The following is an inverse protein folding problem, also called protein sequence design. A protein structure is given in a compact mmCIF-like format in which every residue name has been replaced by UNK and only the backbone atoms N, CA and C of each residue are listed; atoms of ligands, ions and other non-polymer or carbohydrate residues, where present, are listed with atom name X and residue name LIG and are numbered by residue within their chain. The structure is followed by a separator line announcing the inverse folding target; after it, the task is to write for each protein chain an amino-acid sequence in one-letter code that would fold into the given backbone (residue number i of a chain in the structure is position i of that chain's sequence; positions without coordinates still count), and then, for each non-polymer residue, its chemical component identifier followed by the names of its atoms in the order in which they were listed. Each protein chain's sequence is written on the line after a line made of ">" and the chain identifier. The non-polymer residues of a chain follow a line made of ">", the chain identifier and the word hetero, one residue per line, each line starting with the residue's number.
data_IF_869022512929
#
_entry.id   IF_869022512929
#
_cell.length_a   1.000
_cell.length_b   1.000
_cell.length_c   1.000
_cell.angle_alpha   90.00
_cell.angle_beta   90.00
_cell.angle_gamma   90.00
#
_symmetry.space_group_name_H-M   'P 1'
#
loop_
_entity.id
_entity.type
_entity.pdbx_description
1 polymer ?
#
# COMPACT_ATOMS: atom_id res chain seq x y z
N UNK A 1 -19.85 -3.53 12.93
CA UNK A 1 -18.82 -2.80 13.67
C UNK A 1 -18.37 -1.42 13.63
N UNK A 2 -18.79 -0.17 14.13
CA UNK A 2 -18.76 1.17 13.47
C UNK A 2 -17.05 1.44 14.61
N UNK A 3 -16.63 0.64 13.54
CA UNK A 3 -14.82 1.40 13.36
C UNK A 3 -14.77 2.82 12.84
N UNK A 4 -14.75 3.93 13.69
CA UNK A 4 -14.47 5.60 12.81
C UNK A 4 -13.33 5.45 13.32
N UNK A 5 -12.38 5.52 11.99
CA UNK A 5 -11.37 6.03 11.75
C UNK A 5 -10.80 7.33 11.35
N UNK A 6 -10.00 7.70 12.34
CA UNK A 6 -9.85 9.63 12.30
C UNK A 6 -8.43 9.70 11.66
N UNK A 7 -8.13 9.96 10.63
CA UNK A 7 -6.89 10.20 10.27
C UNK A 7 -6.39 11.67 10.12
N UNK A 8 -6.08 12.10 10.85
CA UNK A 8 -5.07 13.81 11.15
C UNK A 8 -4.00 13.47 10.78
N UNK A 9 -3.96 14.17 9.46
CA UNK A 9 -2.36 14.57 9.16
C UNK A 9 -2.03 16.00 9.84
N UNK A 10 -0.98 15.57 10.66
CA UNK A 10 -0.03 17.00 11.21
C UNK A 10 0.50 18.06 10.36
N UNK A 11 0.23 19.26 10.55
CA UNK A 11 1.10 20.17 10.04
C UNK A 11 0.63 20.10 8.01
N UNK A 12 -0.85 20.74 8.67
CA UNK A 12 -1.93 20.75 7.65
C UNK A 12 -2.04 21.67 6.49
N UNK A 13 -1.54 22.82 7.07
CA UNK A 13 -1.87 23.84 5.95
C UNK A 13 -1.11 24.44 4.50
N UNK A 14 0.29 23.24 4.86
CA UNK A 14 1.17 23.43 4.03
C UNK A 14 1.39 22.49 2.47
N UNK A 15 0.61 21.15 3.50
CA UNK A 15 1.11 19.78 2.83
C UNK A 15 -0.52 18.99 1.99
N UNK A 16 -1.24 20.03 2.08
CA UNK A 16 -2.82 19.23 2.12
C UNK A 16 -3.09 20.13 0.93
N UNK A 17 -2.46 19.29 -0.45
CA UNK A 17 -3.33 19.75 -1.87
C UNK A 17 -4.15 19.16 -2.40
N UNK A 18 -5.23 19.30 -3.06
CA UNK A 18 -6.46 18.65 -3.34
C UNK A 18 -5.71 17.55 -4.07
N UNK A 19 -4.49 16.86 -4.69
CA UNK A 19 -4.14 16.06 -5.13
C UNK A 19 -3.46 15.30 -4.40
N UNK A 20 -3.33 15.31 -2.90
CA UNK A 20 -2.65 14.34 -1.54
C UNK A 20 -3.87 14.00 -1.30
N UNK A 21 -5.34 14.53 -1.12
CA UNK A 21 -6.28 13.87 -1.12
C UNK A 21 -6.72 13.26 -1.74
N UNK A 22 -7.01 13.48 -3.19
CA UNK A 22 -7.46 12.60 -4.03
C UNK A 22 -6.48 11.32 -4.21
N UNK A 23 -5.30 11.26 -3.94
CA UNK A 23 -4.68 9.98 -3.77
C UNK A 23 -4.91 8.93 -3.12
N UNK A 24 -5.31 9.38 -1.55
CA UNK A 24 -5.87 8.98 -0.44
C UNK A 24 -7.27 8.35 -1.05
N UNK A 25 -8.07 8.93 -1.43
CA UNK A 25 -9.60 8.49 -1.63
C UNK A 25 -9.57 7.38 -2.63
N UNK A 26 -8.68 7.82 -3.71
CA UNK A 26 -7.84 7.08 -4.79
C UNK A 26 -7.70 5.55 -4.56
N UNK A 27 -6.73 5.62 -3.18
CA UNK A 27 -5.99 4.31 -2.89
C UNK A 27 -7.09 3.60 -1.95
N UNK A 28 -8.35 4.53 -1.31
CA UNK A 28 -8.69 3.55 -0.64
C UNK A 28 -9.96 2.99 -1.29
N UNK A 29 -10.46 3.57 -2.41
CA UNK A 29 -11.49 3.07 -3.78
C UNK A 29 -10.93 1.88 -4.31
N UNK A 30 -9.37 2.00 -4.66
CA UNK A 30 -8.85 0.65 -5.18
C UNK A 30 -9.18 -0.42 -3.77
N UNK A 31 -8.46 -0.46 -3.13
CA UNK A 31 -8.41 -1.48 -1.81
C UNK A 31 -10.04 -1.96 -1.41
N UNK A 32 -10.96 -0.87 -2.10
CA UNK A 32 -12.18 -1.10 -1.61
C UNK A 32 -12.63 -0.88 -0.54
N UNK A 33 -12.02 0.10 0.33
CA UNK A 33 -12.36 0.62 1.71
C UNK A 33 -12.85 1.71 1.40
N UNK A 34 -14.47 1.48 1.72
CA UNK A 34 -14.85 2.76 2.25
C UNK A 34 -15.43 2.99 3.38
N UNK A 35 -15.39 4.06 3.50
CA UNK A 35 -16.18 5.10 4.85
C UNK A 35 -17.60 5.17 4.95
N UNK A 36 -18.15 5.31 5.98
CA UNK A 36 -19.92 5.59 6.25
C UNK A 36 -20.10 6.47 6.16
N UNK A 37 -19.36 7.53 6.68
CA UNK A 37 -19.56 9.03 6.65
C UNK A 37 -18.65 9.65 6.29
N UNK A 38 -19.02 10.85 5.24
CA UNK A 38 -18.12 12.14 5.00
C UNK A 38 -17.35 11.81 3.40
N UNK A 39 -16.17 11.85 2.98
CA UNK A 39 -15.17 12.61 3.72
C UNK A 39 -15.51 13.70 4.46
N UNK A 40 -14.82 14.27 5.87
CA UNK A 40 -15.20 15.50 6.67
C UNK A 40 -13.50 15.82 6.40
N UNK A 41 -14.06 17.27 6.28
CA UNK A 41 -12.49 18.09 6.12
C UNK A 41 -12.34 19.19 7.08
N UNK A 42 -11.23 19.11 7.48
CA UNK A 42 -10.95 20.16 8.95
C UNK A 42 -11.17 21.54 8.66
N UNK A 43 -10.64 21.88 7.36
CA UNK A 43 -10.70 23.27 7.05
C UNK A 43 -11.96 23.87 7.10
N UNK A 44 -13.06 23.18 6.62
CA UNK A 44 -14.43 23.22 7.20
C UNK A 44 -14.81 23.40 8.34
N UNK A 45 -14.37 23.10 9.68
CA UNK A 45 -14.57 23.23 10.60
C UNK A 45 -13.94 24.76 11.57
N UNK A 46 -13.26 25.31 10.85
CA UNK A 46 -12.96 26.00 11.12
C UNK A 46 -13.47 26.83 12.59
N UNK A 47 -14.75 27.51 12.51
CA UNK A 47 -15.64 27.95 13.38
C UNK A 47 -15.90 26.92 14.64
N UNK A 48 -16.10 25.95 14.49
CA UNK A 48 -16.16 24.52 15.63
C UNK A 48 -15.04 24.73 16.33
N UNK A 49 -13.82 24.79 15.97
CA UNK A 49 -12.96 24.56 16.53
C UNK A 49 -12.61 26.06 17.04
N UNK A 50 -12.89 27.15 16.69
CA UNK A 50 -12.98 28.15 17.88
C UNK A 50 -13.87 28.49 18.26
N UNK A 51 -15.34 28.11 18.13
CA UNK A 51 -15.81 27.95 19.38
C UNK A 51 -15.16 27.00 20.68
N UNK A 52 -15.01 26.05 20.46
CA UNK A 52 -14.48 25.05 21.12
C UNK A 52 -13.28 26.16 21.74
N UNK A 53 -12.26 26.86 21.88
CA UNK A 53 -11.23 27.39 22.22
C UNK A 53 -11.68 28.38 22.85
N UNK A 54 -12.88 29.01 22.39
CA UNK A 54 -13.47 30.28 23.13
C UNK A 54 -14.09 29.84 24.49
N UNK A 55 -15.02 28.66 24.65
CA UNK A 55 -14.80 27.89 25.66
C UNK A 55 -14.31 27.42 26.56
N UNK A 56 -12.69 27.02 26.06
CA UNK A 56 -11.61 26.62 26.86
C UNK A 56 -11.01 27.71 27.48
N UNK A 57 -10.89 29.21 26.54
CA UNK A 57 -10.24 30.37 26.94
C UNK A 57 -11.28 30.88 28.39
N UNK A 58 -12.45 30.33 28.38
CA UNK A 58 -13.10 30.81 29.53
C UNK A 58 -13.52 30.46 30.99
N UNK A 59 -13.54 29.06 30.42
CA UNK A 59 -13.08 27.58 31.55
C UNK A 59 -11.57 28.01 32.00
N UNK A 60 -11.00 28.75 31.91
CA UNK A 60 -8.86 28.86 32.00
C UNK A 60 -8.56 27.72 31.72
N UNK A 61 -9.17 26.27 30.96
CA UNK A 61 -8.44 25.18 30.66
C UNK A 61 -7.17 25.49 29.39
N UNK A 62 -7.87 26.90 28.73
CA UNK A 62 -6.75 27.28 27.98
C UNK A 62 -6.23 28.59 27.78
N UNK A 63 -4.94 29.04 27.19
CA UNK A 63 -4.48 30.79 27.49
C UNK A 63 -4.11 31.01 26.67
N UNK A 64 -3.44 32.31 26.41
CA UNK A 64 -2.59 32.88 25.51
C UNK A 64 -1.65 33.23 25.33
N UNK A 65 -0.49 33.08 24.70
CA UNK A 65 0.58 32.47 24.83
C UNK A 65 1.72 33.59 23.70
N UNK A 66 2.30 34.51 24.69
CA UNK A 66 3.13 35.37 23.50
C UNK A 66 4.74 35.03 23.91
N UNK A 67 4.86 34.18 23.90
CA UNK A 67 6.37 34.04 24.12
C UNK A 67 6.85 34.07 22.45
N UNK A 68 8.29 34.59 22.43
CA UNK A 68 8.65 34.75 20.89
C UNK A 68 9.25 33.38 20.46
N UNK A 69 9.77 33.35 19.55
CA UNK A 69 10.68 31.81 19.12
C UNK A 69 11.59 32.14 20.17
N UNK A 70 12.37 33.17 19.56
CA UNK A 70 13.71 33.35 20.44
C UNK A 70 13.54 32.84 22.02
N UNK A 71 12.33 33.38 22.31
CA UNK A 71 12.24 33.54 23.97
C UNK A 71 12.51 31.81 24.16
N UNK A 72 11.33 31.17 23.38
CA UNK A 72 11.57 29.54 23.48
C UNK A 72 13.11 28.99 23.17
N UNK A 73 13.70 29.23 22.33
CA UNK A 73 14.96 28.69 22.36
C UNK A 73 15.89 28.89 23.29
N UNK A 74 15.81 30.24 23.78
CA UNK A 74 16.75 30.78 25.10
C UNK A 74 16.42 29.78 26.22
N UNK A 75 14.91 29.36 26.49
CA UNK A 75 14.47 28.62 27.14
C UNK A 75 14.74 27.22 27.25
N UNK A 76 15.01 26.52 26.40
CA UNK A 76 15.03 25.54 25.89
C UNK A 76 16.64 25.32 26.01
N UNK A 77 17.59 26.21 25.66
CA UNK A 77 19.07 25.63 25.97
C UNK A 77 19.23 26.06 27.08
N UNK A 78 18.86 26.42 27.87
CA UNK A 78 18.93 26.90 29.42
C UNK A 78 18.70 25.40 29.85
N UNK A 79 17.23 25.09 29.70
CA UNK A 79 17.03 23.53 30.30
C UNK A 79 18.07 22.43 29.83
N UNK A 80 18.83 22.57 28.55
CA UNK A 80 19.35 21.72 28.50
C UNK A 80 21.00 21.48 28.85
N UNK A 81 21.20 22.89 29.40
CA UNK A 81 22.57 23.34 30.36
C UNK A 81 22.51 22.99 31.54
N UNK A 82 20.96 22.65 32.33
CA UNK A 82 20.52 22.43 33.54
C UNK A 82 20.25 20.94 33.57
N UNK A 83 20.68 20.18 32.31
CA UNK A 83 20.83 18.91 32.66
C UNK A 83 18.95 18.53 32.21
N UNK A 84 18.29 19.47 32.64
CA UNK A 84 16.42 19.20 32.40
C UNK A 84 16.12 18.93 30.60
N UNK A 85 14.88 18.38 30.81
CA UNK A 85 14.38 17.79 29.54
C UNK A 85 13.69 19.04 29.02
N UNK A 86 13.75 19.57 28.06
CA UNK A 86 13.11 20.54 27.81
C UNK A 86 11.74 20.89 27.51
N UNK A 87 11.23 21.26 27.61
CA UNK A 87 9.48 21.71 27.80
C UNK A 87 9.48 23.09 27.74
N UNK A 88 7.83 23.59 27.36
CA UNK A 88 7.41 24.90 27.52
C UNK A 88 7.35 25.01 29.22
N UNK A 89 7.81 26.02 30.20
CA UNK A 89 7.81 26.72 31.10
C UNK A 89 6.89 26.98 31.77
N UNK A 90 6.07 27.48 30.95
CA UNK A 90 4.06 28.35 31.42
C UNK A 90 4.21 29.35 32.10
N UNK A 91 5.09 30.04 31.31
CA UNK A 91 5.73 32.13 31.51
C UNK A 91 4.60 33.00 31.50
N UNK A 92 3.50 31.85 30.07
CA UNK A 92 2.59 32.55 29.53
C UNK A 92 1.10 32.32 30.46
N UNK A 93 1.13 31.20 31.37
CA UNK A 93 -0.19 30.98 31.95
C UNK A 93 -0.44 32.19 32.98
N UNK A 94 -1.83 31.82 33.11
CA UNK A 94 -2.68 33.70 34.00
C UNK A 94 -1.36 33.80 35.35
N UNK A 95 -1.56 32.59 36.01
CA UNK A 95 -0.63 32.94 37.58
C UNK A 95 0.88 33.60 37.16
N UNK A 96 1.81 32.95 36.40
CA UNK A 96 3.05 33.70 35.88
C UNK A 96 2.69 35.12 34.96
N UNK A 97 2.08 34.84 34.37
CA UNK A 97 1.94 36.76 33.72
C UNK A 97 1.19 37.91 34.18
N UNK A 98 0.89 37.62 35.23
CA UNK A 98 0.54 38.85 36.52
C UNK A 98 1.51 39.97 35.95
N UNK A 99 1.22 41.28 35.87
CA UNK A 99 2.00 42.17 35.64
C UNK A 99 3.37 42.39 34.07
N UNK A 100 2.88 41.02 33.50
CA UNK A 100 4.02 41.22 32.19
C UNK A 100 3.04 42.07 30.67
N UNK A 101 3.58 43.20 30.30
CA UNK A 101 3.49 43.64 29.55
C UNK A 101 3.24 42.56 28.37
N UNK A 102 2.05 42.77 27.70
CA UNK A 102 1.42 42.10 26.45
C UNK A 102 2.48 42.71 25.48
N UNK A 103 3.68 42.05 24.25
CA UNK A 103 4.23 42.32 23.35
C UNK A 103 2.84 42.86 22.37
N UNK A 104 3.48 43.97 21.57
CA UNK A 104 2.33 44.61 20.33
C UNK A 104 2.39 44.19 18.76
N UNK A 105 4.00 43.57 18.89
CA UNK A 105 4.51 43.09 18.06
C UNK A 105 3.90 41.15 17.67
N UNK A 106 3.79 40.67 18.87
CA UNK A 106 3.27 38.97 18.80
C UNK A 106 2.48 39.08 18.87
N UNK A 107 1.80 38.17 17.62
CA UNK A 107 0.70 37.58 17.80
C UNK A 107 0.75 36.50 18.59
N UNK A 108 -0.19 36.27 19.80
CA UNK A 108 0.05 35.14 20.31
C UNK A 108 -0.75 33.82 19.60
N UNK A 109 -0.07 32.65 20.75
CA UNK A 109 -0.87 31.34 20.56
C UNK A 109 -1.60 30.72 21.36
N UNK A 110 -2.53 30.07 21.19
CA UNK A 110 -3.19 29.59 22.24
C UNK A 110 -2.82 28.62 22.95
N UNK A 111 -2.55 27.73 24.11
CA UNK A 111 -1.84 26.98 24.52
C UNK A 111 -3.16 25.67 25.76
N UNK A 112 -3.14 25.05 25.51
CA UNK A 112 -3.83 24.14 26.30
C UNK A 112 -3.11 24.30 27.54
N UNK A 113 -3.64 24.49 28.67
CA UNK A 113 -3.04 24.09 30.10
C UNK A 113 -3.13 22.64 30.91
N UNK A 114 -2.23 22.48 30.49
CA UNK A 114 -1.69 20.59 31.02
C UNK A 114 -1.77 20.66 32.41
N UNK A 115 -2.47 19.99 33.39
CA UNK A 115 -1.90 19.69 34.40
C UNK A 115 -0.45 19.22 35.21
N UNK A 116 -0.30 19.94 35.94
CA UNK A 116 0.94 19.99 36.43
C UNK A 116 1.29 18.50 37.23
N UNK A 117 0.02 18.26 37.94
CA UNK A 117 0.52 16.98 39.52
C UNK A 117 0.14 15.77 38.45
N UNK A 118 -0.04 14.54 38.94
CA UNK A 118 -0.70 12.96 38.78
C UNK A 118 0.05 12.33 37.60
N UNK A 119 -0.85 11.72 36.87
CA UNK A 119 -0.26 10.81 35.80
C UNK A 119 -1.90 10.53 35.15
N UNK A 120 -1.63 10.51 33.33
CA UNK A 120 -2.19 10.29 32.75
C UNK A 120 -2.14 8.47 32.21
N UNK A 121 -3.05 7.35 32.93
CA UNK A 121 -2.88 6.31 32.74
C UNK A 121 -4.41 5.64 31.53
N UNK A 122 -3.75 5.62 30.41
CA UNK A 122 -4.95 4.31 29.36
C UNK A 122 -4.37 2.93 29.55
N UNK A 123 -5.47 2.17 28.96
CA UNK A 123 -5.40 0.93 28.52
C UNK A 123 -5.28 0.24 27.02
N UNK A 124 -4.07 0.96 26.59
CA UNK A 124 -4.14 0.35 24.92
C UNK A 124 -4.79 -1.20 24.30
N UNK A 125 -5.30 -1.14 23.15
CA UNK A 125 -6.31 -1.95 23.04
C UNK A 125 -4.95 -3.00 22.64
N UNK A 126 -3.57 -2.69 22.05
CA UNK A 126 -2.56 -3.57 21.69
C UNK A 126 -1.30 -3.77 22.53
N UNK A 127 -0.59 -2.33 23.15
CA UNK A 127 -0.32 -2.33 24.01
C UNK A 127 -0.03 -2.55 25.37
N UNK A 128 -1.31 -2.58 25.85
CA UNK A 128 -1.86 -2.63 27.18
C UNK A 128 -2.18 -1.40 28.10
N UNK A 129 -1.75 -1.61 29.48
CA UNK A 129 -1.46 -0.19 30.33
C UNK A 129 -0.39 0.42 30.08
N UNK A 130 -0.54 2.09 29.66
CA UNK A 130 0.38 3.04 29.64
C UNK A 130 0.01 4.01 30.36
N UNK A 131 1.37 4.90 30.95
CA UNK A 131 1.36 5.46 32.03
C UNK A 131 2.55 6.59 31.95
N UNK A 132 1.77 7.78 31.60
CA UNK A 132 3.06 9.27 31.81
C UNK A 132 2.38 10.08 32.62
N UNK A 133 3.23 10.42 33.51
CA UNK A 133 3.60 11.82 34.25
C UNK A 133 3.25 12.99 33.68
N UNK A 134 2.37 13.80 34.28
CA UNK A 134 1.67 15.21 33.50
C UNK A 134 2.98 16.02 33.60
N UNK A 135 3.65 16.30 34.30
CA UNK A 135 5.16 16.26 34.79
C UNK A 135 5.59 16.69 33.50
N UNK A 136 6.01 15.36 32.69
CA UNK A 136 6.54 15.08 31.68
C UNK A 136 6.06 15.82 30.73
N UNK A 137 4.64 16.05 30.27
CA UNK A 137 3.80 17.05 29.40
C UNK A 137 3.94 18.41 29.16
N UNK A 138 3.99 19.36 28.36
CA UNK A 138 3.91 20.29 28.36
C UNK A 138 2.92 20.74 27.70
N UNK A 139 2.44 22.31 28.29
CA UNK A 139 1.35 23.13 27.65
C UNK A 139 1.16 22.90 26.22
N UNK A 140 0.85 22.04 25.69
CA UNK A 140 0.80 21.96 24.15
C UNK A 140 0.21 23.57 23.49
N UNK A 141 0.70 23.91 22.32
CA UNK A 141 -0.09 24.81 21.52
C UNK A 141 -1.33 24.09 20.91
N UNK A 142 -2.53 24.39 21.02
CA UNK A 142 -3.53 24.30 20.28
C UNK A 142 -4.19 24.66 19.44
N UNK A 143 -3.84 26.50 19.02
CA UNK A 143 -4.78 27.12 18.39
C UNK A 143 -3.28 28.38 17.59
N UNK A 144 -3.02 28.32 16.81
CA UNK A 144 -2.11 29.25 15.88
C UNK A 144 -2.51 29.93 14.45
N UNK A 145 -2.08 31.17 14.41
CA UNK A 145 -2.86 32.14 13.97
C UNK A 145 -4.80 32.14 13.53
N UNK A 146 -5.36 31.66 14.16
CA UNK A 146 -6.85 31.13 13.81
C UNK A 146 -6.96 29.74 13.34
N UNK A 147 -5.65 29.27 13.17
CA UNK A 147 -5.89 27.68 12.83
C UNK A 147 -5.34 26.59 13.80
N UNK A 148 -6.47 25.53 14.18
CA UNK A 148 -6.14 24.49 15.15
C UNK A 148 -5.29 23.75 14.65
N UNK A 149 -4.09 23.27 15.88
CA UNK A 149 -3.27 22.22 15.70
C UNK A 149 -3.75 20.53 15.63
N UNK A 150 -2.66 19.97 15.46
CA UNK A 150 -3.02 18.55 14.85
C UNK A 150 -4.02 17.95 15.67
N UNK A 151 -3.50 18.24 17.29
CA UNK A 151 -4.05 17.10 18.31
C UNK A 151 -4.95 17.74 18.61
N UNK A 152 -5.16 18.89 18.89
CA UNK A 152 -6.36 19.57 18.88
C UNK A 152 -7.95 19.64 17.85
N UNK A 153 -7.35 19.55 16.85
CA UNK A 153 -8.20 19.46 15.71
C UNK A 153 -9.14 17.91 16.28
N UNK A 154 -8.26 17.34 16.07
CA UNK A 154 -8.35 15.80 16.02
C UNK A 154 -9.66 15.23 17.49
N UNK A 155 -9.29 16.22 18.46
CA UNK A 155 -9.79 15.87 19.88
C UNK A 155 -10.99 16.62 19.51
N UNK A 156 -11.43 17.59 19.07
CA UNK A 156 -12.81 18.00 19.09
C UNK A 156 -13.80 17.56 17.93
N UNK A 157 -12.59 16.73 16.47
CA UNK A 157 -13.77 16.35 15.61
C UNK A 157 -13.93 14.94 15.94
N UNK A 158 -12.78 13.92 16.75
CA UNK A 158 -13.36 13.20 17.67
C UNK A 158 -14.27 13.11 18.70
N UNK A 159 -14.87 14.01 19.31
CA UNK A 159 -15.73 14.16 19.89
C UNK A 159 -17.41 14.32 19.29
N UNK A 160 -17.09 15.54 18.20
CA UNK A 160 -18.38 15.51 17.92
C UNK A 160 -18.81 14.31 16.92
N UNK A 161 -18.14 13.75 16.27
CA UNK A 161 -18.38 12.03 15.48
C UNK A 161 -18.56 11.29 16.81
N UNK A 162 -18.25 11.35 17.98
CA UNK A 162 -18.72 10.39 19.15
C UNK A 162 -17.50 8.72 18.30
N UNK A 163 -16.36 9.24 18.23
CA UNK A 163 -15.42 8.07 18.00
C UNK A 163 -15.09 7.05 19.02
N UNK A 164 -16.00 6.26 19.20
CA UNK A 164 -15.24 4.94 20.15
C UNK A 164 -14.14 4.44 20.32
N UNK A 165 -13.10 4.52 18.91
CA UNK A 165 -12.04 4.20 18.88
C UNK A 165 -11.12 4.49 18.21
N UNK A 166 -9.76 4.96 18.73
CA UNK A 166 -8.98 5.59 17.84
C UNK A 166 -7.75 4.54 17.55
N UNK A 167 -7.73 3.82 16.21
CA UNK A 167 -6.84 3.07 15.61
C UNK A 167 -5.76 3.70 15.05
N UNK A 168 -4.42 3.96 15.19
CA UNK A 168 -3.56 4.66 14.48
C UNK A 168 -2.57 3.79 14.73
N UNK A 169 -1.12 4.60 14.22
CA UNK A 169 0.05 4.07 13.82
C UNK A 169 0.70 4.31 15.54
N UNK A 170 1.58 3.40 15.77
CA UNK A 170 2.11 3.91 17.18
C UNK A 170 3.34 5.29 17.27
N UNK A 171 3.44 5.63 16.36
CA UNK A 171 4.40 7.08 16.02
C UNK A 171 3.48 8.02 16.71
N UNK A 172 2.44 7.84 16.89
CA UNK A 172 1.27 8.40 17.85
C UNK A 172 0.73 8.32 19.22
N UNK A 173 1.91 7.74 19.98
CA UNK A 173 1.49 6.85 21.15
C UNK A 173 2.15 8.12 22.44
N UNK A 174 2.93 8.98 21.95
CA UNK A 174 3.22 10.31 22.87
C UNK A 174 2.60 11.22 21.88
N UNK A 175 1.21 11.30 21.80
CA UNK A 175 0.39 12.52 20.77
C UNK A 175 -0.97 12.18 22.45
N UNK A 176 -1.47 10.49 22.51
CA UNK A 176 -2.46 10.29 23.50
C UNK A 176 -2.55 10.51 24.09
N UNK A 177 -1.86 10.99 25.80
CA UNK A 177 -2.00 11.47 27.22
C UNK A 177 -2.15 12.72 27.17
N UNK A 178 -1.63 13.68 26.24
CA UNK A 178 -1.73 14.99 25.75
C UNK A 178 -3.61 14.96 24.84
N UNK A 179 -3.75 14.20 24.57
CA UNK A 179 -5.10 14.17 23.93
C UNK A 179 -5.81 14.16 25.10
N UNK A 180 -6.24 12.73 25.75
CA UNK A 180 -6.48 11.95 26.69
C UNK A 180 -6.63 13.46 27.94
N UNK A 181 -5.68 13.72 28.18
CA UNK A 181 -6.39 15.12 29.11
C UNK A 181 -7.14 16.23 28.19
N UNK A 182 -6.74 16.79 26.87
CA UNK A 182 -7.56 17.75 26.60
C UNK A 182 -9.24 16.68 26.31
N UNK A 183 -9.78 15.84 26.32
CA UNK A 183 -10.93 15.01 26.49
C UNK A 183 -11.49 15.63 27.95
N UNK A 184 -10.55 15.30 28.60
CA UNK A 184 -10.93 15.62 30.41
C UNK A 184 -11.32 17.07 30.85
N UNK A 185 -10.47 18.03 29.96
CA UNK A 185 -10.64 19.41 30.28
C UNK A 185 -11.71 19.76 29.46
N UNK A 186 -12.69 19.07 28.19
CA UNK A 186 -13.38 19.25 27.39
C UNK A 186 -14.96 18.35 28.19
N UNK A 187 -14.75 17.74 29.34
CA UNK A 187 -15.91 16.76 29.69
C UNK A 187 -16.54 15.89 28.83
N UNK A 188 -15.44 15.56 27.66
CA UNK A 188 -15.81 14.51 26.64
C UNK A 188 -15.60 12.82 27.01
N UNK A 189 -16.18 12.43 26.75
CA UNK A 189 -15.77 10.71 26.78
C UNK A 189 -14.33 10.25 26.18
N UNK A 190 -13.24 9.54 26.96
CA UNK A 190 -12.36 9.12 26.23
C UNK A 190 -12.28 7.85 25.27
N UNK A 191 -12.17 7.91 23.98
CA UNK A 191 -12.13 6.66 23.45
C UNK A 191 -11.14 5.45 23.45
N UNK A 192 -11.35 4.74 22.99
CA UNK A 192 -10.39 3.42 23.18
C UNK A 192 -9.31 3.57 22.18
N UNK A 193 -7.92 4.03 22.40
CA UNK A 193 -7.06 3.74 21.84
C UNK A 193 -6.48 2.63 21.38
N UNK A 194 -6.05 2.30 20.45
CA UNK A 194 -5.24 1.35 19.95
C UNK A 194 -3.96 1.62 19.08
N UNK A 195 -2.60 1.43 19.19
CA UNK A 195 -1.78 1.73 18.74
C UNK A 195 -1.12 0.47 17.46
N UNK A 196 -1.14 0.44 16.26
CA UNK A 196 -0.72 -0.31 15.37
C UNK A 196 0.96 -0.40 15.36
N UNK A 197 1.44 -1.40 14.90
CA UNK A 197 2.99 -1.65 15.12
C UNK A 197 3.53 -0.53 13.33
N UNK A 198 4.53 -0.42 13.88
CA UNK A 198 5.11 0.63 12.84
C UNK A 198 5.35 -0.69 11.96
N UNK A 199 5.42 0.00 10.46
CA UNK A 199 6.11 -0.96 9.07
C UNK A 199 7.61 -0.45 8.79
N UNK A 200 7.88 -0.89 8.69
CA UNK A 200 9.79 -1.13 8.64
C UNK A 200 9.99 -1.62 7.26
N UNK A 201 11.27 -0.96 6.43
CA UNK A 201 11.44 -1.90 5.31
C UNK A 201 12.40 -3.23 5.35
N UNK A 202 12.73 -3.53 4.44
CA UNK A 202 13.59 -5.05 4.50
C UNK A 202 14.89 -4.88 5.42
N UNK A 203 15.48 -3.54 5.51
CA UNK A 203 16.13 -3.38 6.33
C UNK A 203 16.44 -2.84 8.00
N UNK A 204 14.94 -3.32 7.97
CA UNK A 204 14.48 -2.85 9.51
C UNK A 204 14.35 -1.27 10.12
N UNK A 205 14.75 -0.95 9.05
CA UNK A 205 14.12 0.81 9.46
C UNK A 205 12.78 1.10 8.91
N UNK A 206 12.49 2.20 9.62
CA UNK A 206 11.48 2.84 8.93
C UNK A 206 11.08 3.28 7.49
N UNK A 207 9.69 2.83 7.20
CA UNK A 207 9.60 2.43 5.88
C UNK A 207 9.55 4.27 4.96
N UNK A 208 10.58 4.38 3.81
CA UNK A 208 10.47 5.55 3.33
C UNK A 208 10.48 5.40 2.04
N UNK A 209 10.36 6.38 1.24
CA UNK A 209 10.68 6.20 -0.42
C UNK A 209 12.11 5.90 -0.64
N UNK A 210 13.03 5.10 -0.10
CA UNK A 210 14.18 4.81 -0.38
C UNK A 210 14.25 3.53 -0.74
N UNK A 211 12.85 2.92 -0.04
CA UNK A 211 12.40 1.25 -0.01
C UNK A 211 11.54 0.83 -1.32
N UNK A 212 11.51 1.70 -2.14
CA UNK A 212 10.58 1.44 -2.50
C UNK A 212 9.28 2.74 -2.36
N UNK A 213 8.28 1.02 -2.41
CA UNK A 213 6.70 1.65 -2.74
C UNK A 213 6.22 2.12 -1.37
N UNK A 214 5.84 3.74 -1.20
CA UNK A 214 5.11 4.21 0.14
C UNK A 214 3.81 4.37 -0.46
N UNK A 215 3.03 4.97 -1.53
CA UNK A 215 1.76 4.71 -2.00
C UNK A 215 1.43 3.81 -2.18
N UNK A 216 -0.02 3.48 -1.65
CA UNK A 216 -0.76 2.10 -2.08
C UNK A 216 -1.15 2.29 -3.59
N UNK A 217 -1.48 3.28 -4.34
CA UNK A 217 -1.36 3.44 -5.91
C UNK A 217 0.07 2.87 -6.48
N UNK A 218 0.90 2.77 -6.02
CA UNK A 218 2.43 2.03 -6.43
C UNK A 218 2.49 0.84 -6.87
N UNK A 219 1.81 -0.20 -5.92
CA UNK A 219 1.26 -1.34 -5.93
C UNK A 219 0.01 -1.34 -6.86
N UNK A 220 -0.29 -1.04 -7.64
CA UNK A 220 -1.28 -0.96 -8.63
C UNK A 220 -0.56 -0.29 -9.89
N UNK A 221 0.28 -0.08 -9.89
CA UNK A 221 1.14 0.60 -11.19
C UNK A 221 2.16 -0.82 -11.20
N UNK A 222 2.79 -1.27 -10.02
CA UNK A 222 3.40 -2.51 -9.97
C UNK A 222 2.51 -3.59 -10.29
N UNK A 223 1.46 -3.41 -10.53
CA UNK A 223 1.07 -4.74 -11.22
C UNK A 223 -0.01 -5.81 -9.80
N UNK A 224 0.26 -5.39 -8.77
CA UNK A 224 -0.44 -6.18 -7.58
C UNK A 224 -2.01 -5.87 -7.82
N UNK A 225 -2.61 -6.78 -7.76
CA UNK A 225 -4.23 -7.01 -7.35
C UNK A 225 -3.94 -6.35 -6.14
N UNK A 226 -5.46 -5.81 -5.84
CA UNK A 226 -5.97 -5.16 -4.51
C UNK A 226 -5.98 -5.71 -3.61
N UNK A 227 -7.01 -6.90 -3.87
CA UNK A 227 -7.20 -7.83 -3.16
C UNK A 227 -5.95 -8.72 -1.97
N UNK A 228 -4.82 -8.70 -2.51
CA UNK A 228 -3.57 -9.62 -2.67
C UNK A 228 -3.21 -8.20 -1.39
N UNK A 229 -2.78 -7.20 -2.04
CA UNK A 229 -2.44 -5.81 -0.97
C UNK A 229 -3.44 -5.70 -0.21
N UNK A 230 -4.58 -5.81 0.25
CA UNK A 230 -5.14 -5.69 1.61
C UNK A 230 -5.02 -6.89 2.87
N UNK A 231 -4.64 -8.22 2.00
CA UNK A 231 -4.43 -9.18 3.04
C UNK A 231 -2.74 -8.88 3.20
N UNK A 232 -2.44 -8.48 2.39
CA UNK A 232 -0.97 -8.43 3.01
C UNK A 232 -0.49 -6.97 4.39
N UNK A 233 -1.22 -6.16 3.70
CA UNK A 233 -1.30 -5.26 4.28
C UNK A 233 -2.06 -5.39 6.21
N UNK A 234 -2.94 -6.31 6.00
CA UNK A 234 -3.35 -6.87 7.18
C UNK A 234 -2.66 -7.70 7.91
N UNK A 235 -1.69 -8.23 6.94
CA UNK A 235 -0.78 -9.80 7.85
C UNK A 235 0.39 -8.69 8.55
N UNK A 236 0.53 -7.35 8.08
CA UNK A 236 1.76 -6.37 8.58
C UNK A 236 1.41 -6.08 9.87
N UNK A 237 1.49 -6.83 11.05
CA UNK A 237 0.87 -6.57 12.15
C UNK A 237 -0.30 -7.19 12.49
N UNK A 238 -0.84 -8.13 12.06
CA UNK A 238 -2.05 -9.21 12.58
C UNK A 238 -2.20 -10.51 12.11
N UNK A 239 -2.27 -11.45 13.11
CA UNK A 239 -2.10 -12.76 12.60
C UNK A 239 -3.19 -13.33 13.31
N UNK A 240 -4.00 -15.24 12.60
CA UNK A 240 -4.88 -15.56 13.24
C UNK A 240 -4.42 -16.68 12.86
N UNK A 241 -3.76 -17.96 13.96
CA UNK A 241 -3.31 -18.69 13.75
C UNK A 241 -1.96 -18.93 12.25
N UNK A 242 -2.58 -20.23 11.89
CA UNK A 242 -1.95 -19.97 10.77
C UNK A 242 -2.27 -19.25 8.89
N UNK A 243 -3.52 -19.03 9.32
CA UNK A 243 -3.94 -18.33 8.18
C UNK A 243 -3.09 -16.53 7.34
N UNK A 244 -3.15 -17.29 6.15
CA UNK A 244 -1.99 -16.14 5.30
C UNK A 244 -2.98 -15.73 4.31
N UNK A 245 -3.74 -16.53 4.10
CA UNK A 245 -4.68 -16.02 2.62
C UNK A 245 -6.47 -15.91 3.42
N UNK A 246 -7.08 -14.82 3.21
CA UNK A 246 -8.32 -14.39 3.45
C UNK A 246 -8.96 -13.14 2.78
N UNK A 247 -10.20 -13.24 2.78
CA UNK A 247 -11.11 -12.22 1.60
C UNK A 247 -11.21 -11.31 3.19
N UNK A 248 -12.31 -10.08 2.23
CA UNK A 248 -12.18 -9.13 3.45
C UNK A 248 -13.23 -9.84 4.16
N UNK A 249 -14.33 -10.14 4.08
CA UNK A 249 -15.72 -10.41 4.44
C UNK A 249 -14.67 -12.06 6.03
N UNK A 250 -14.13 -12.60 5.88
CA UNK A 250 -13.49 -13.49 6.29
C UNK A 250 -12.97 -12.80 7.43
N UNK A 251 -12.08 -11.61 7.22
CA UNK A 251 -10.79 -10.86 7.94
C UNK A 251 -12.13 -10.07 8.92
N UNK A 252 -13.25 -9.24 8.51
CA UNK A 252 -14.37 -8.83 9.10
C UNK A 252 -14.98 -9.64 9.93
N UNK A 253 -15.02 -10.56 9.86
CA UNK A 253 -15.15 -11.85 11.00
C UNK A 253 -14.67 -12.10 12.54
N UNK A 254 -13.21 -12.15 12.42
CA UNK A 254 -12.21 -12.96 12.58
C UNK A 254 -11.21 -11.76 13.40
N UNK A 255 -11.19 -10.18 12.74
CA UNK A 255 -10.47 -9.63 13.45
C UNK A 255 -10.40 -9.09 14.70
N UNK A 256 -9.36 -9.37 15.61
CA UNK A 256 -9.64 -8.28 16.96
C UNK A 256 -8.39 -7.58 16.94
N UNK A 257 -8.10 -6.60 17.65
CA UNK A 257 -7.09 -5.57 18.31
C UNK A 257 -6.53 -6.67 19.26
N UNK A 258 -7.17 -7.30 20.19
CA UNK A 258 -5.68 -8.32 20.70
C UNK A 258 -5.02 -9.48 19.76
N UNK A 259 -5.45 -9.23 18.93
CA UNK A 259 -3.76 -10.08 17.87
C UNK A 259 -3.08 -9.54 16.79
N UNK A 260 -3.33 -7.71 17.12
CA UNK A 260 -2.09 -6.84 16.88
C UNK A 260 -0.95 -7.42 17.73
N UNK A 261 0.18 -7.29 16.78
CA UNK A 261 1.54 -7.49 16.86
C UNK A 261 1.46 -6.26 17.60
N UNK A 262 2.34 -6.08 18.75
CA UNK A 262 3.04 -5.27 19.40
C UNK A 262 4.67 -4.88 18.79
N UNK A 263 5.14 -5.56 18.35
CA UNK A 263 6.50 -5.64 17.45
C UNK A 263 6.44 -4.83 15.86
N UNK A 264 6.91 -4.06 15.76
CA UNK A 264 7.06 -3.50 13.49
C UNK A 264 7.26 -4.64 13.28
N UNK A 265 6.28 -5.06 11.82
CA UNK A 265 6.35 -5.69 10.91
C UNK A 265 7.55 -5.20 9.78
N UNK A 266 7.72 -6.05 8.95
CA UNK A 266 8.83 -5.92 8.23
C UNK A 266 7.82 -6.20 6.67
N UNK A 267 8.36 -5.46 5.78
CA UNK A 267 8.26 -5.64 4.35
C UNK A 267 8.82 -6.95 4.03
N UNK A 268 8.15 -7.93 3.46
CA UNK A 268 9.21 -8.82 2.76
C UNK A 268 8.32 -8.92 1.19
N UNK A 269 9.09 -8.28 0.25
CA UNK A 269 8.69 -8.70 -1.60
C UNK A 269 8.25 -9.85 -1.91
N UNK A 270 9.45 -11.15 -1.55
CA UNK A 270 8.33 -12.42 -1.93
C UNK A 270 7.58 -12.90 -1.60
N UNK A 271 7.40 -12.44 -0.33
CA UNK A 271 6.03 -12.86 0.25
C UNK A 271 5.02 -12.32 -0.39
N UNK A 272 5.03 -10.96 -0.32
CA UNK A 272 4.12 -10.47 -1.18
C UNK A 272 3.93 -10.51 -2.53
N UNK A 273 5.13 -11.30 -3.59
CA UNK A 273 4.79 -11.80 -4.66
C UNK A 273 4.65 -12.94 -4.43
N UNK A 274 4.90 -13.95 -3.72
CA UNK A 274 3.72 -15.06 -3.68
C UNK A 274 2.38 -15.31 -3.62
N UNK A 275 2.21 -14.25 -2.45
CA UNK A 275 0.83 -13.83 -2.49
C UNK A 275 -0.40 -13.47 -3.18
N UNK A 276 0.66 -12.64 -3.95
CA UNK A 276 -0.47 -12.08 -5.05
C UNK A 276 -0.58 -13.15 -6.18
N UNK A 277 0.23 -13.70 -6.47
CA UNK A 277 0.62 -15.14 -7.10
C UNK A 277 -0.69 -15.76 -6.87
N UNK A 278 -0.85 -15.91 -5.43
CA UNK A 278 -2.05 -17.14 -5.15
C UNK A 278 -3.24 -16.24 -5.58
N UNK A 279 -3.94 -14.68 -5.18
CA UNK A 279 -4.99 -14.20 -5.80
C UNK A 279 -4.79 -14.23 -7.38
N UNK A 280 -3.69 -13.99 -8.20
CA UNK A 280 -3.46 -14.15 -9.48
C UNK A 280 -4.23 -15.73 -9.87
N UNK A 281 -3.95 -16.60 -9.35
CA UNK A 281 -4.32 -18.23 -10.55
C UNK A 281 -5.82 -18.39 -9.93
N UNK A 282 -6.28 -17.84 -9.02
CA UNK A 282 -7.63 -17.82 -8.77
C UNK A 282 -8.32 -16.52 -9.41
N UNK A 283 -8.30 -15.66 -9.64
CA UNK A 283 -8.53 -14.53 -10.60
C UNK A 283 -9.48 -14.94 -11.84
N UNK A 284 -10.61 -14.25 -12.29
CA UNK A 284 -11.44 -14.73 -13.40
C UNK A 284 -10.50 -14.29 -14.26
N UNK A 285 -10.20 -14.74 -15.52
CA UNK A 285 -9.74 -14.61 -16.67
C UNK A 285 -10.31 -13.46 -17.25
N UNK A 286 -10.82 -13.43 -17.50
CA UNK A 286 -11.48 -11.99 -18.20
C UNK A 286 -11.35 -10.70 -17.84
N UNK A 287 -11.08 -10.48 -15.72
CA UNK A 287 -10.77 -9.82 -15.45
C UNK A 287 -9.63 -9.36 -15.09
N UNK A 288 -8.72 -10.41 -15.49
CA UNK A 288 -7.08 -10.21 -15.24
C UNK A 288 -6.87 -9.83 -16.76
N UNK A 289 -7.76 -10.39 -17.92
CA UNK A 289 -7.37 -9.83 -19.53
C UNK A 289 -7.91 -8.08 -19.17
N UNK A 290 -8.60 -7.89 -18.81
CA UNK A 290 -9.24 -6.19 -18.46
C UNK A 290 -8.14 -5.59 -18.10
N UNK A 291 -7.46 -5.69 -17.18
CA UNK A 291 -6.74 -5.28 -15.68
C UNK A 291 -5.08 -5.47 -16.40
N UNK A 292 -4.98 -6.25 -17.96
CA UNK A 292 -3.62 -6.15 -18.62
C UNK A 292 -3.19 -5.93 -19.53
N UNK A 293 -5.10 -5.89 -20.03
CA UNK A 293 -4.39 -4.79 -21.82
C UNK A 293 -3.99 -3.45 -21.73
N UNK A 294 -4.06 -2.84 -21.15
CA UNK A 294 -3.38 -1.77 -21.34
C UNK A 294 -2.09 -1.63 -21.48
N UNK A 295 -1.43 -2.62 -20.58
CA UNK A 295 0.09 -3.01 -20.24
C UNK A 295 0.49 -3.22 -20.96
N UNK A 296 -0.11 -4.36 -22.12
CA UNK A 296 0.31 -5.09 -23.48
C UNK A 296 0.72 -3.69 -24.15
N UNK A 297 -0.61 -3.45 -24.51
CA UNK A 297 -0.72 -2.09 -25.54
C UNK A 297 0.77 -1.15 -25.21
N UNK A 298 0.66 -0.96 -23.89
CA UNK A 298 2.11 0.01 -23.41
C UNK A 298 3.28 -0.39 -23.75
N UNK A 299 3.32 -1.57 -24.09
CA UNK A 299 4.27 -2.15 -24.64
C UNK A 299 4.33 -2.64 -26.14
N UNK A 300 3.97 -1.84 -26.56
CA UNK A 300 3.86 -2.02 -28.14
C UNK A 300 2.83 -3.57 -28.63
N UNK A 301 1.98 -4.06 -28.06
CA UNK A 301 1.23 -5.26 -28.35
C UNK A 301 -0.17 -4.79 -28.69
N UNK A 302 -0.83 -4.91 -29.52
CA UNK A 302 -1.84 -5.50 -30.52
C UNK A 302 -2.82 -6.36 -30.11
N UNK A 303 -3.61 -6.22 -29.04
CA UNK A 303 -4.46 -6.87 -28.47
C UNK A 303 -5.66 -7.62 -29.20
N UNK A 304 -6.08 -6.80 -30.23
CA UNK A 304 -7.31 -7.12 -31.15
C UNK A 304 -6.56 -7.49 -32.22
N UNK A 305 -5.73 -7.97 -32.98
CA UNK A 305 -4.89 -8.75 -33.73
C UNK A 305 -4.54 -10.08 -33.50
N UNK A 306 -4.54 -10.58 -31.86
CA UNK A 306 -4.14 -11.75 -31.43
C UNK A 306 -5.15 -13.28 -30.91
N UNK A 307 -4.25 -13.67 -29.83
CA UNK A 307 -5.48 -14.86 -29.32
C UNK A 307 -6.25 -13.59 -28.19
N UNK A 308 -7.82 -14.84 -28.01
CA UNK A 308 -8.22 -13.90 -27.00
C UNK A 308 -7.67 -13.97 -25.77
N UNK A 309 -7.33 -12.46 -24.98
CA UNK A 309 -6.56 -12.17 -24.14
C UNK A 309 -6.93 -12.90 -22.77
N UNK A 310 -8.16 -13.41 -22.78
CA UNK A 310 -8.56 -14.11 -21.32
C UNK A 310 -8.16 -15.39 -21.14
N UNK A 311 -7.97 -15.88 -22.41
CA UNK A 311 -7.41 -17.30 -22.51
C UNK A 311 -5.85 -17.42 -22.93
N UNK A 312 -5.05 -16.36 -22.96
CA UNK A 312 -3.86 -16.05 -22.78
C UNK A 312 -3.50 -15.92 -21.08
N UNK A 313 -4.40 -14.57 -20.75
CA UNK A 313 -4.06 -14.71 -19.03
C UNK A 313 -4.13 -15.99 -18.73
N UNK A 314 -5.30 -16.68 -18.31
CA UNK A 314 -5.87 -17.68 -18.06
C UNK A 314 -4.29 -18.62 -18.10
N UNK A 315 -3.97 -19.23 -19.16
CA UNK A 315 -2.48 -19.74 -19.47
C UNK A 315 -1.32 -19.18 -18.49
N UNK A 316 -1.42 -17.92 -18.56
CA UNK A 316 0.14 -17.61 -18.01
C UNK A 316 -0.10 -16.83 -16.21
N UNK A 317 -1.55 -16.84 -16.19
CA UNK A 317 -1.66 -16.62 -14.93
C UNK A 317 -0.77 -17.19 -13.51
N UNK A 318 -1.00 -18.53 -13.90
CA UNK A 318 -0.42 -19.50 -12.74
C UNK A 318 1.14 -19.38 -12.57
N UNK A 319 1.64 -18.56 -13.35
CA UNK A 319 3.57 -18.41 -13.54
C UNK A 319 3.87 -16.65 -13.14
N UNK A 320 2.50 -16.31 -13.35
CA UNK A 320 3.00 -14.44 -13.27
C UNK A 320 2.92 -14.02 -12.25
N UNK A 321 3.59 -13.46 -11.01
CA UNK A 321 3.04 -13.16 -9.82
C UNK A 321 2.72 -11.60 -9.59
N UNK A 322 2.77 -10.90 -10.94
CA UNK A 322 2.13 -9.78 -10.70
C UNK A 322 1.35 -9.63 -12.49
N UNK A 323 0.64 -8.59 -12.96
CA UNK A 323 -0.02 -7.93 -13.95
C UNK A 323 1.01 -7.63 -15.19
N UNK A 324 2.23 -6.58 -14.12
CA UNK A 324 3.02 -6.48 -15.10
C UNK A 324 3.94 -7.84 -15.72
N UNK A 325 4.29 -8.96 -15.08
CA UNK A 325 4.78 -10.14 -15.44
C UNK A 325 4.00 -10.74 -16.09
N UNK A 326 2.90 -10.66 -16.12
CA UNK A 326 1.82 -11.24 -17.40
C UNK A 326 1.89 -10.72 -18.26
N UNK A 327 1.71 -9.41 -18.40
CA UNK A 327 1.86 -8.22 -19.80
C UNK A 327 3.03 -8.90 -20.35
N UNK A 328 4.48 -8.44 -19.73
CA UNK A 328 5.53 -9.38 -20.57
C UNK A 328 5.72 -10.99 -20.80
N UNK A 329 4.69 -11.56 -20.17
CA UNK A 329 4.72 -13.12 -20.63
C UNK A 329 3.66 -13.37 -21.94
N UNK A 330 2.93 -12.29 -21.73
CA UNK A 330 2.23 -12.39 -22.83
C UNK A 330 2.47 -11.48 -24.06
N UNK A 331 3.15 -10.92 -24.00
CA UNK A 331 3.56 -10.11 -24.98
C UNK A 331 3.73 -9.96 -26.48
N UNK A 332 4.40 -11.88 -26.65
CA UNK A 332 4.95 -12.33 -27.62
C UNK A 332 3.50 -13.09 -28.44
N UNK A 333 2.43 -12.77 -27.81
CA UNK A 333 1.36 -13.54 -28.52
C UNK A 333 0.55 -12.36 -29.59
N UNK A 334 1.18 -10.86 -29.05
CA UNK A 334 0.76 -9.60 -29.54
C UNK A 334 1.25 -8.96 -30.51
N UNK A 335 2.29 -8.86 -30.50
CA UNK A 335 3.94 -8.54 -30.89
C UNK A 335 4.59 -9.06 -32.43
N UNK A 336 5.33 -8.80 -33.78
CA UNK A 336 5.73 -9.59 -34.46
C UNK A 336 6.80 -9.70 -33.37
N UNK A 337 7.27 -11.31 -33.24
CA UNK A 337 8.52 -11.64 -32.28
C UNK A 337 9.95 -11.54 -33.11
N UNK A 338 10.45 -10.82 -32.35
CA UNK A 338 12.17 -10.58 -32.86
C UNK A 338 13.00 -11.96 -32.23
N UNK A 339 13.73 -12.36 -33.31
CA UNK A 339 13.63 -14.26 -33.04
C UNK A 339 15.68 -13.29 -33.13
N UNK A 340 16.08 -13.85 -31.78
CA UNK A 340 17.54 -13.50 -31.41
C UNK A 340 17.79 -14.59 -32.44
N UNK A 341 19.14 -14.34 -33.68
CA UNK A 341 19.74 -14.96 -34.58
C UNK A 341 20.93 -16.15 -33.78
N UNK A 342 21.45 -15.89 -33.06
CA UNK A 342 22.18 -16.38 -32.42
C UNK A 342 22.04 -17.79 -32.06
N UNK A 343 20.89 -17.25 -31.03
CA UNK A 343 19.80 -18.71 -30.19
C UNK A 343 19.58 -18.87 -31.03
N UNK A 344 18.64 -18.62 -31.95
CA UNK A 344 17.87 -19.90 -33.13
C UNK A 344 19.09 -20.52 -33.61
N UNK A 345 19.80 -20.28 -34.20
CA UNK A 345 21.21 -20.67 -34.88
C UNK A 345 21.50 -21.95 -33.73
N UNK A 346 21.42 -21.73 -32.88
CA UNK A 346 21.90 -22.61 -31.59
C UNK A 346 21.18 -23.60 -31.13
N UNK A 347 19.87 -23.58 -31.04
CA UNK A 347 18.81 -24.28 -31.08
C UNK A 347 18.42 -25.25 -32.45
N UNK A 348 18.87 -24.55 -33.51
CA UNK A 348 18.63 -25.00 -34.79
C UNK A 348 19.36 -26.20 -35.10
N UNK A 349 20.71 -25.85 -34.58
CA UNK A 349 22.03 -27.18 -35.07
C UNK A 349 21.24 -28.98 -34.12
N UNK A 350 22.23 -29.39 -34.38
CA UNK A 350 21.92 -31.15 -33.76
C UNK A 350 20.49 -30.81 -34.11
N UNK A 351 19.73 -31.69 -35.40
CA UNK A 351 18.70 -31.88 -35.65
C UNK A 351 17.11 -30.65 -34.92
N UNK A 352 17.90 -29.52 -34.71
CA UNK A 352 16.70 -29.12 -34.41
C UNK A 352 16.05 -28.14 -35.33
N UNK A 353 16.69 -28.13 -36.33
CA UNK A 353 15.99 -27.66 -37.74
C UNK A 353 14.92 -28.93 -38.33
N UNK A 354 15.65 -29.90 -38.64
CA UNK A 354 14.98 -31.18 -39.27
C UNK A 354 13.37 -31.12 -38.40
N UNK A 355 13.97 -31.52 -37.10
CA UNK A 355 12.73 -31.52 -36.45
C UNK A 355 11.27 -30.75 -36.37
N UNK A 356 11.68 -29.23 -36.64
CA UNK A 356 10.93 -27.90 -36.78
C UNK A 356 10.66 -28.18 -38.03
N UNK A 357 11.37 -28.65 -38.95
CA UNK A 357 10.73 -28.36 -40.53
C UNK A 357 9.51 -29.65 -40.52
N UNK A 358 9.72 -30.41 -39.86
CA UNK A 358 9.05 -31.90 -39.98
C UNK A 358 7.74 -31.63 -38.96
N UNK A 359 7.89 -30.88 -38.13
CA UNK A 359 6.87 -30.55 -37.13
C UNK A 359 5.84 -29.59 -38.57
N UNK A 360 6.39 -28.56 -38.53
CA UNK A 360 5.40 -27.99 -39.86
C UNK A 360 4.97 -28.81 -40.33
N UNK A 361 5.46 -29.38 -41.33
CA UNK A 361 4.69 -30.38 -41.96
C UNK A 361 3.33 -31.05 -41.73
N UNK A 362 3.81 -31.84 -40.04
CA UNK A 362 2.78 -32.55 -39.63
C UNK A 362 1.80 -31.76 -38.85
N UNK A 363 2.04 -30.96 -38.69
CA UNK A 363 0.97 -29.45 -37.96
C UNK A 363 -0.07 -28.69 -39.21
N UNK A 364 0.52 -28.67 -40.50
CA UNK A 364 -0.35 -28.63 -41.84
C UNK A 364 -1.25 -29.32 -41.90
N UNK A 365 -0.95 -30.48 -41.76
CA UNK A 365 -1.97 -31.66 -42.11
C UNK A 365 -3.00 -32.00 -40.92
N UNK A 366 -3.15 -31.10 -39.92
CA UNK A 366 -3.83 -31.21 -38.42
C UNK A 366 -5.07 -29.85 -38.85
N UNK A 367 -6.32 -30.63 -39.09
CA UNK A 367 -7.55 -29.72 -39.01
C UNK A 367 -8.01 -28.95 -37.92
N UNK A 368 -8.09 -29.78 -36.67
CA UNK A 368 -8.15 -28.87 -35.98
C UNK A 368 -7.28 -28.59 -34.51
N UNK A 369 -6.94 -27.39 -34.56
CA UNK A 369 -5.75 -27.15 -33.91
C UNK A 369 -6.54 -27.31 -32.14
N UNK A 370 -6.25 -28.56 -31.79
CA UNK A 370 -6.35 -28.39 -30.29
C UNK A 370 -5.30 -28.89 -29.16
N UNK A 371 -5.01 -28.69 -28.37
CA UNK A 371 -3.77 -29.40 -27.07
C UNK A 371 -3.43 -30.60 -27.79
N UNK A 372 -3.89 -31.65 -27.80
CA UNK A 372 -3.79 -33.03 -28.13
C UNK A 372 -3.51 -33.66 -29.50
N UNK A 373 -3.87 -32.45 -30.01
CA UNK A 373 -3.46 -32.56 -31.66
C UNK A 373 -2.20 -32.02 -31.91
N UNK A 374 -1.22 -31.14 -31.14
CA UNK A 374 -0.66 -30.16 -31.61
C UNK A 374 0.48 -31.67 -30.47
N UNK A 375 0.04 -31.64 -29.49
CA UNK A 375 1.03 -32.84 -28.80
C UNK A 375 1.32 -33.67 -29.31
N UNK A 376 0.32 -34.75 -30.11
CA UNK A 376 0.15 -35.82 -31.33
C UNK A 376 1.99 -35.23 -32.56
N UNK A 377 1.48 -34.35 -32.96
CA UNK A 377 2.59 -33.69 -33.85
C UNK A 377 3.84 -33.77 -33.58
N UNK A 378 3.73 -33.26 -31.93
CA UNK A 378 5.38 -33.25 -31.18
C UNK A 378 5.46 -34.78 -31.61
N UNK A 379 4.90 -35.41 -30.47
CA UNK A 379 4.94 -37.21 -30.70
C UNK A 379 5.62 -37.72 -31.30
N UNK A 380 4.94 -37.68 -33.08
CA UNK A 380 5.30 -38.26 -34.05
C UNK A 380 6.56 -37.52 -34.81
N UNK A 381 6.99 -36.57 -34.22
CA UNK A 381 8.45 -35.69 -35.18
C UNK A 381 9.36 -36.54 -33.88
N UNK A 382 9.10 -36.52 -32.62
CA UNK A 382 9.99 -37.61 -31.61
C UNK A 382 9.86 -38.68 -32.04
N UNK A 383 9.21 -39.61 -32.40
CA UNK A 383 9.13 -40.87 -32.87
C UNK A 383 10.02 -40.90 -33.67
N UNK A 384 9.71 -40.12 -35.22
CA UNK A 384 9.53 -40.52 -36.60
C UNK A 384 11.34 -40.44 -36.56
N UNK A 385 11.99 -39.02 -35.78
CA UNK A 385 13.84 -38.50 -35.91
C UNK A 385 14.15 -39.37 -34.60
N UNK A 386 13.63 -40.43 -33.47
CA UNK A 386 14.54 -40.58 -32.44
C UNK A 386 15.19 -39.60 -31.46
N UNK A 387 14.33 -38.83 -31.57
CA UNK A 387 14.60 -37.50 -30.56
C UNK A 387 14.35 -37.31 -29.36
N UNK A 388 14.92 -36.83 -28.12
CA UNK A 388 14.07 -36.23 -27.33
C UNK A 388 13.61 -34.81 -27.28
N UNK A 389 12.52 -34.59 -26.35
CA UNK A 389 11.39 -33.71 -26.42
C UNK A 389 12.31 -31.93 -26.70
N UNK A 390 13.24 -31.92 -25.86
CA UNK A 390 14.05 -30.47 -25.96
C UNK A 390 14.66 -30.37 -27.31
N UNK A 391 15.15 -31.07 -28.30
CA UNK A 391 15.37 -31.05 -29.44
C UNK A 391 14.19 -30.27 -30.69
N UNK A 392 12.91 -30.54 -30.17
CA UNK A 392 11.88 -29.66 -30.81
C UNK A 392 11.57 -28.33 -29.85
N UNK A 393 11.18 -28.90 -28.54
CA UNK A 393 11.01 -27.59 -27.81
C UNK A 393 11.43 -26.96 -28.00
N UNK A 394 13.09 -26.70 -27.63
CA UNK A 394 13.67 -25.46 -27.85
C UNK A 394 13.56 -24.71 -28.93
N UNK A 395 13.61 -24.96 -30.20
CA UNK A 395 13.18 -24.41 -31.59
C UNK A 395 11.65 -23.78 -31.33
N UNK A 396 11.07 -24.52 -31.32
CA UNK A 396 9.68 -23.83 -31.11
C UNK A 396 9.34 -22.93 -29.80
N UNK A 397 10.09 -23.11 -28.57
CA UNK A 397 10.37 -21.78 -27.82
C UNK A 397 10.81 -20.65 -28.32
N UNK A 398 12.14 -20.47 -29.07
CA UNK A 398 13.17 -19.84 -29.02
C UNK A 398 12.44 -19.00 -30.63
N UNK A 399 12.41 -19.82 -31.17
CA UNK A 399 11.60 -19.31 -32.81
C UNK A 399 10.44 -19.09 -33.17
N UNK A 400 9.48 -19.53 -32.28
CA UNK A 400 7.85 -19.25 -32.59
C UNK A 400 7.59 -18.61 -31.33
N UNK A 401 7.55 -18.58 -30.47
CA UNK A 401 7.45 -18.13 -29.16
C UNK A 401 8.74 -17.08 -28.68
N UNK A 402 9.46 -17.17 -28.63
CA UNK A 402 10.55 -16.01 -28.65
C UNK A 402 10.77 -16.16 -26.82
N UNK A 403 10.45 -16.97 -26.43
CA UNK A 403 11.15 -17.06 -25.26
C UNK A 403 11.25 -18.16 -24.78
N UNK A 404 12.67 -17.96 -23.61
CA UNK A 404 12.93 -19.06 -22.92
C UNK A 404 12.23 -20.00 -22.11
N UNK A 405 11.24 -19.27 -21.39
CA UNK A 405 9.83 -20.18 -21.29
C UNK A 405 8.78 -20.12 -21.42
N UNK A 406 8.08 -21.30 -21.54
CA UNK A 406 6.49 -21.36 -21.93
C UNK A 406 5.93 -21.71 -21.11
N UNK A 407 4.42 -22.08 -20.63
CA UNK A 407 3.78 -22.40 -20.37
C UNK A 407 3.99 -24.18 -21.42
N UNK A 408 2.94 -25.06 -20.90
CA UNK A 408 2.58 -26.19 -21.76
C UNK A 408 2.89 -25.24 -23.20
N UNK A 409 3.90 -25.86 -23.92
CA UNK A 409 3.65 -25.75 -25.13
C UNK A 409 2.89 -25.86 -26.38
N UNK A 410 1.80 -27.18 -26.39
CA UNK A 410 1.23 -27.53 -27.52
C UNK A 410 -0.08 -26.27 -26.93
N UNK A 411 -0.09 -25.95 -25.62
CA UNK A 411 -1.56 -25.09 -25.63
C UNK A 411 -0.57 -24.00 -25.62
N UNK A 412 0.22 -23.33 -25.97
CA UNK A 412 0.87 -21.89 -26.02
C UNK A 412 0.64 -22.29 -28.14
N UNK A 413 1.21 -23.15 -28.48
CA UNK A 413 0.66 -23.02 -30.08
C UNK A 413 -0.70 -23.36 -30.13
N UNK A 414 -1.48 -23.84 -29.73
CA UNK A 414 -3.02 -23.33 -29.98
C UNK A 414 -3.38 -22.48 -30.32
N UNK A 415 -2.70 -21.59 -28.90
CA UNK A 415 -3.48 -19.91 -28.83
C UNK A 415 -2.59 -19.07 -30.03
N UNK A 416 -1.40 -19.33 -30.25
CA UNK A 416 -0.91 -18.37 -30.99
C UNK A 416 -1.64 -19.01 -32.54
N UNK A 417 -2.13 -19.91 -33.12
CA UNK A 417 -2.83 -20.25 -34.25
C UNK A 417 -1.51 -21.19 -35.19
N UNK A 418 -2.51 -21.79 -35.93
CA UNK A 418 -1.74 -22.60 -36.65
C UNK A 418 -0.70 -21.90 -37.92
N UNK A 419 -1.92 -20.71 -38.53
CA UNK A 419 -1.56 -20.19 -39.74
C UNK A 419 0.05 -19.46 -39.23
N UNK A 420 -0.54 -18.44 -37.70
CA UNK A 420 1.23 -17.44 -37.55
C UNK A 420 2.09 -18.71 -36.55
N UNK A 421 1.81 -19.87 -36.20
CA UNK A 421 2.85 -20.96 -35.82
C UNK A 421 3.79 -21.12 -37.05
N UNK A 422 3.30 -21.68 -38.41
CA UNK A 422 3.28 -22.15 -39.46
C UNK A 422 4.38 -20.77 -40.11
N UNK A 423 3.72 -19.38 -40.56
CA UNK A 423 4.42 -18.64 -40.66
C UNK A 423 6.04 -17.71 -39.91
N UNK A 424 5.91 -18.14 -38.38
CA UNK A 424 6.81 -18.13 -37.52
C UNK A 424 7.94 -19.22 -38.01
N UNK A 425 7.85 -20.28 -38.52
CA UNK A 425 8.61 -21.45 -38.28
C UNK A 425 9.56 -21.01 -39.87
N UNK A 426 8.20 -20.97 -40.60
CA UNK A 426 9.07 -20.68 -42.16
C UNK A 426 10.37 -19.62 -42.16
N UNK A 427 9.58 -18.41 -41.48
CA UNK A 427 11.10 -16.92 -41.08
C UNK A 427 12.00 -17.62 -39.95
N UNK A 428 11.90 -18.67 -39.78
CA UNK A 428 12.76 -19.01 -38.86
C UNK A 428 13.73 -20.26 -39.32
N UNK A 429 13.51 -21.10 -40.39
CA UNK A 429 13.70 -21.67 -40.97
C UNK A 429 14.43 -20.97 -42.36
N UNK A 430 14.08 -19.80 -42.94
CA UNK A 430 14.88 -19.07 -43.93
C UNK A 430 15.98 -18.43 -43.76
#
# INVERSE_FOLDING_TARGET
>A
RDLRMSRGLGDVYKRQTQEAVQVILDGMKWLNLDYDEGPIYQMDRLDRYKEVVDKMLKEGTAYYCYATPEELDEMREEQKRLGLKPRYDGRWRPENAVGKPIPESVTPVIRFRNPDEGAVTWNDAVYGPITVNNSELDDLIIMRNGIPTYNFAVVVDDWDMEVSHVIRGADHINNTPRQINMYRALGAEVPVFAHLPLINGPDGQKLSKRHGTVSVMEYDRQGYLPEAIFNYLARLGWGHGNMEKFSRDELAKIFELADCSRSAARIDWKKLDWLNQQYMKEADDERLATLVKSRIEARGGNVDNGPCLAKVAGLLKGRSATLERLADAALFFYVEPQVNQEEAATVLADGGREALTLFAEKLNAVTDMTAENVYGCIQAVMEAQGIPMKVLANPLRVCVCVAERTPQIDMTLCLIGKEEVLKRIAKALA
#
